data_IF_238072333365
#
_entry.id   IF_238072333365
#
_cell.length_a   1.000
_cell.length_b   1.000
_cell.length_c   1.000
_cell.angle_alpha   90.00
_cell.angle_beta   90.00
_cell.angle_gamma   90.00
#
_symmetry.space_group_name_H-M   'P 1'
#
loop_
_entity.id
_entity.type
_entity.pdbx_description
1 polymer ?
#
# COMPACT_ATOMS: atom_id res chain seq x y z
N UNK A 1 6.37 -6.99 6.14
CA UNK A 1 7.33 -6.62 6.10
C UNK A 1 7.08 -5.08 5.23
N UNK A 2 8.33 -4.47 5.74
CA UNK A 2 8.59 -2.78 5.79
C UNK A 2 9.75 -2.41 5.18
N UNK A 3 9.16 -1.55 4.05
CA UNK A 3 10.48 -1.03 3.00
C UNK A 3 10.43 0.61 2.80
N UNK A 4 10.94 0.95 3.46
CA UNK A 4 11.46 2.78 3.66
C UNK A 4 11.68 3.38 2.43
N UNK A 5 12.01 4.43 1.84
CA UNK A 5 13.06 5.26 1.34
C UNK A 5 13.16 5.33 -0.31
N UNK A 6 11.80 4.90 -0.86
CA UNK A 6 12.12 4.12 -1.94
C UNK A 6 11.02 5.14 -3.10
N UNK A 7 10.90 6.34 -2.16
CA UNK A 7 9.48 6.71 -3.36
C UNK A 7 8.39 6.19 -3.50
N UNK A 8 7.92 6.09 -4.34
CA UNK A 8 6.86 5.48 -5.09
C UNK A 8 7.18 4.38 -6.18
N UNK A 9 8.08 4.48 -6.45
CA UNK A 9 8.69 3.49 -7.40
C UNK A 9 9.04 2.23 -7.71
N UNK A 10 8.28 1.52 -5.68
CA UNK A 10 8.26 0.31 -5.05
C UNK A 10 6.97 -0.24 -5.35
N UNK A 11 6.21 0.42 -6.17
CA UNK A 11 4.72 0.21 -6.11
C UNK A 11 4.53 -0.93 -6.93
N UNK A 12 5.38 -1.51 -8.37
CA UNK A 12 5.51 -2.13 -9.29
C UNK A 12 5.71 -3.95 -8.67
N UNK A 13 6.64 -3.26 -7.07
CA UNK A 13 6.84 -5.18 -7.53
C UNK A 13 6.09 -5.44 -6.00
N UNK A 14 5.38 -4.54 -5.71
CA UNK A 14 4.62 -4.95 -4.68
C UNK A 14 3.84 -7.05 -5.00
N UNK A 15 2.70 -6.45 -5.55
CA UNK A 15 2.10 -8.00 -6.02
C UNK A 15 3.53 -9.25 -6.30
N UNK A 16 3.95 -8.91 -6.91
CA UNK A 16 5.25 -9.70 -7.13
C UNK A 16 5.52 -10.69 -5.91
N UNK A 17 6.15 -9.10 -4.94
CA UNK A 17 6.93 -9.40 -3.17
C UNK A 17 5.40 -10.27 -2.71
N UNK A 18 4.29 -10.06 -2.45
CA UNK A 18 3.18 -10.42 -1.62
C UNK A 18 2.45 -11.44 -2.27
N UNK A 19 2.87 -11.81 -3.60
CA UNK A 19 2.31 -13.57 -4.36
C UNK A 19 3.53 -14.37 -4.25
N UNK A 20 4.91 -14.06 -3.64
CA UNK A 20 6.00 -15.06 -3.74
C UNK A 20 6.32 -15.16 -2.02
N UNK A 21 6.18 -14.40 -1.24
CA UNK A 21 6.35 -14.14 -0.12
C UNK A 21 4.86 -14.72 1.05
N UNK A 22 3.36 -14.58 0.29
CA UNK A 22 2.14 -14.66 1.26
C UNK A 22 2.12 -14.16 2.15
N UNK A 23 3.19 -12.79 1.92
CA UNK A 23 3.15 -11.70 3.27
C UNK A 23 2.64 -10.28 2.71
N UNK A 24 1.74 -9.40 3.30
CA UNK A 24 2.12 -8.10 3.10
C UNK A 24 2.83 -7.39 2.99
N UNK A 25 2.99 -6.63 1.72
CA UNK A 25 4.53 -5.37 1.63
C UNK A 25 3.58 -3.81 1.73
N UNK A 26 4.13 -3.29 2.93
CA UNK A 26 3.74 -1.83 3.39
C UNK A 26 5.03 -0.85 2.68
N UNK A 27 5.04 -0.15 2.34
CA UNK A 27 6.13 1.40 2.77
C UNK A 27 5.33 2.34 3.26
N UNK A 28 6.65 2.98 3.53
CA UNK A 28 6.44 4.37 4.55
C UNK A 28 5.47 5.28 3.09
N UNK A 29 6.15 5.60 2.56
CA UNK A 29 5.21 6.91 1.31
C UNK A 29 3.76 6.45 1.12
N UNK A 30 3.44 4.80 0.83
CA UNK A 30 2.13 4.08 1.11
C UNK A 30 1.56 4.28 1.87
N UNK A 31 1.52 4.25 3.57
CA UNK A 31 0.99 3.94 4.51
C UNK A 31 0.42 6.24 4.71
N UNK A 32 1.70 6.80 4.81
CA UNK A 32 1.98 8.25 4.14
C UNK A 32 0.81 8.69 4.00
N UNK A 33 0.46 8.39 2.49
CA UNK A 33 -0.82 8.79 1.83
C UNK A 33 -1.93 8.13 1.96
N UNK A 34 -1.75 6.94 2.66
CA UNK A 34 -3.34 6.29 2.36
C UNK A 34 -3.77 6.65 3.75
N UNK A 35 -2.79 7.65 4.61
CA UNK A 35 -3.38 8.56 5.93
C UNK A 35 -3.73 9.99 5.51
N UNK A 36 -2.81 10.15 4.87
CA UNK A 36 -3.17 11.64 3.90
C UNK A 36 -5.14 11.37 3.11
N UNK A 37 -5.12 10.36 2.23
CA UNK A 37 -6.29 11.04 2.01
C UNK A 37 -7.74 10.26 2.57
N UNK A 38 -6.98 9.73 3.81
CA UNK A 38 -8.26 9.42 5.27
C UNK A 38 -8.74 11.05 5.72
N UNK A 39 -7.54 11.56 5.99
CA UNK A 39 -7.42 12.37 6.43
C UNK A 39 -8.48 13.41 5.72
N UNK A 40 -8.53 13.89 4.48
CA UNK A 40 -9.06 14.30 3.31
C UNK A 40 -10.50 14.00 2.77
N UNK A 41 -10.96 12.72 3.99
CA UNK A 41 -12.43 11.97 3.41
C UNK A 41 -12.53 11.18 2.25
N UNK A 42 -11.39 10.86 1.71
CA UNK A 42 -10.98 9.93 0.20
C UNK A 42 -10.70 8.65 0.43
N UNK A 43 -11.45 7.72 -0.17
CA UNK A 43 -10.66 6.59 0.72
C UNK A 43 -11.11 5.83 -1.33
N UNK A 44 -10.01 5.97 -2.10
CA UNK A 44 -9.84 5.66 -3.33
C UNK A 44 -9.18 3.90 -3.30
N UNK A 45 -10.15 3.13 -3.94
CA UNK A 45 -9.50 1.95 -4.91
C UNK A 45 -8.46 2.50 -5.76
N UNK A 46 -7.09 1.88 -5.79
CA UNK A 46 -6.01 2.31 -6.51
C UNK A 46 -5.52 0.67 -6.97
N UNK A 47 -5.90 0.33 -7.90
CA UNK A 47 -5.35 -1.19 -8.36
C UNK A 47 -3.27 -0.88 -8.88
N UNK A 48 -3.05 -2.36 -8.31
CA UNK A 48 -1.42 -2.23 -8.48
C UNK A 48 -0.85 -1.44 -6.90
N UNK A 49 -1.46 -0.63 -6.18
CA UNK A 49 -1.14 0.07 -4.85
C UNK A 49 -1.30 -1.22 -3.82
N UNK A 50 -1.34 -2.45 -3.83
CA UNK A 50 -1.27 -3.56 -3.06
C UNK A 50 -2.68 -3.61 -2.43
N UNK A 51 -2.79 -4.26 -0.90
CA UNK A 51 -4.23 -4.97 -0.35
C UNK A 51 -4.76 -3.42 0.16
N UNK A 52 -3.70 -2.56 0.93
CA UNK A 52 -3.82 -1.09 1.55
C UNK A 52 -4.77 0.06 1.02
N UNK A 53 -5.08 -0.19 -0.17
CA UNK A 53 -5.51 0.39 -1.17
C UNK A 53 -6.85 -0.12 -1.85
N UNK A 54 -7.16 -1.46 -1.37
CA UNK A 54 -8.30 -1.96 -1.94
C UNK A 54 -9.41 -2.04 -1.25
N UNK A 55 -10.64 -1.94 -1.70
CA UNK A 55 -11.67 -1.81 -1.14
C UNK A 55 -12.45 -2.48 0.36
N UNK A 56 -11.62 -4.18 0.74
CA UNK A 56 -11.56 -4.36 1.56
C UNK A 56 -10.29 -4.77 2.42
N UNK A 57 -9.77 -3.86 2.70
CA UNK A 57 -8.31 -3.24 3.41
C UNK A 57 -9.35 -3.04 4.87
N UNK A 58 -8.89 -4.32 5.51
CA UNK A 58 -9.09 -4.45 6.75
C UNK A 58 -8.64 -3.13 7.87
N UNK A 59 -9.27 -2.46 9.26
CA UNK A 59 -8.50 -1.49 9.67
C UNK A 59 -7.53 -2.48 10.27
N UNK A 60 -6.09 -1.90 10.60
CA UNK A 60 -5.05 -1.95 10.87
C UNK A 60 -4.76 -1.06 12.16
#
# INVERSE_FOLDING_TARGET
MFAGGNGQRAIGVFDAVESQLGLKMLTANQVLFWRALQAAGVQPSVEGYGTLFSKNAAPV
#
